data_IF_481774104425
#
_entry.id   IF_481774104425
#
_cell.length_a   1.000
_cell.length_b   1.000
_cell.length_c   1.000
_cell.angle_alpha   90.00
_cell.angle_beta   90.00
_cell.angle_gamma   90.00
#
_symmetry.space_group_name_H-M   'P 1'
#
loop_
_entity.id
_entity.type
_entity.pdbx_description
1 polymer ?
#
# COMPACT_ATOMS: atom_id res chain seq x y z
N UNK A 1 -1.57 27.85 -34.05
CA UNK A 1 -1.21 27.37 -32.45
C UNK A 1 -1.47 26.22 -31.88
N UNK A 2 -1.15 25.02 -32.10
CA UNK A 2 -2.47 24.49 -30.95
C UNK A 2 -2.68 24.66 -29.78
N UNK A 3 -3.82 24.68 -29.03
CA UNK A 3 -4.18 25.14 -27.86
C UNK A 3 -3.58 24.51 -27.10
N UNK A 4 -2.77 25.40 -26.11
CA UNK A 4 -1.96 25.20 -24.97
C UNK A 4 -2.47 23.76 -23.87
N UNK A 5 -2.30 22.90 -23.26
CA UNK A 5 -2.39 22.31 -22.76
C UNK A 5 -2.80 22.28 -21.40
N UNK A 6 -3.79 22.85 -21.06
CA UNK A 6 -4.08 23.61 -19.85
C UNK A 6 -3.34 23.21 -18.41
N UNK A 7 -3.57 21.23 -18.44
CA UNK A 7 -3.52 20.95 -17.23
C UNK A 7 -2.31 19.41 -17.95
N UNK A 8 -1.25 19.56 -17.27
CA UNK A 8 -0.89 18.09 -17.37
C UNK A 8 -1.27 16.62 -17.26
N UNK A 9 -0.64 15.80 -17.29
CA UNK A 9 -0.75 13.95 -17.47
C UNK A 9 -0.75 13.94 -15.81
N UNK A 10 0.04 14.59 -15.18
CA UNK A 10 1.02 14.48 -13.96
C UNK A 10 -0.24 15.27 -12.64
N UNK A 11 -0.63 16.38 -13.34
CA UNK A 11 -1.63 17.25 -12.87
C UNK A 11 -2.93 16.54 -12.53
N UNK A 12 -3.13 15.74 -13.61
CA UNK A 12 -4.44 15.38 -13.66
C UNK A 12 -4.89 14.07 -12.71
N UNK A 13 -3.02 13.33 -12.54
CA UNK A 13 -3.06 12.35 -11.91
C UNK A 13 -3.22 12.20 -10.22
N UNK A 14 -1.96 13.44 -10.28
CA UNK A 14 -2.11 14.23 -8.82
C UNK A 14 -3.26 14.47 -8.16
N UNK A 15 -4.32 15.05 -8.94
CA UNK A 15 -5.95 15.63 -8.71
C UNK A 15 -6.55 14.36 -8.38
N UNK A 16 -6.61 13.04 -9.20
CA UNK A 16 -7.70 12.11 -9.08
C UNK A 16 -6.66 11.28 -7.90
N UNK A 17 -5.51 11.12 -7.54
CA UNK A 17 -5.18 10.46 -6.51
C UNK A 17 -5.21 11.43 -5.03
N UNK A 18 -5.68 12.84 -4.74
CA UNK A 18 -6.18 13.35 -3.53
C UNK A 18 -7.75 13.59 -3.59
N UNK A 19 -8.59 13.35 -5.02
CA UNK A 19 -9.86 12.52 -4.45
C UNK A 19 -10.06 11.14 -4.15
N UNK A 20 -9.21 10.19 -4.36
CA UNK A 20 -8.80 8.75 -4.06
C UNK A 20 -8.86 9.09 -2.67
N UNK A 21 -7.88 9.56 -1.84
CA UNK A 21 -7.55 10.32 -0.45
C UNK A 21 -8.47 9.98 0.27
N UNK A 22 -9.27 11.08 -0.04
CA UNK A 22 -10.59 11.60 0.50
C UNK A 22 -11.98 11.16 0.58
N UNK A 23 -11.82 10.37 -0.91
CA UNK A 23 -13.57 10.05 -0.83
C UNK A 23 -13.40 8.52 -1.45
N UNK A 24 -12.68 7.73 -1.81
CA UNK A 24 -12.26 6.59 -2.11
C UNK A 24 -12.20 6.38 -3.57
N UNK A 25 -11.33 5.67 -4.11
CA UNK A 25 -11.72 5.09 -5.57
C UNK A 25 -12.32 5.38 -6.70
N UNK A 26 -13.53 4.40 -5.97
CA UNK A 26 -14.88 4.83 -6.64
C UNK A 26 -15.54 6.20 -7.31
N UNK A 27 -14.91 7.30 -6.54
CA UNK A 27 -15.22 8.57 -6.96
C UNK A 27 -14.23 9.44 -8.09
N UNK A 28 -13.22 8.73 -8.54
CA UNK A 28 -12.47 8.84 -9.89
C UNK A 28 -13.30 8.82 -11.09
N UNK A 29 -14.02 10.02 -11.17
CA UNK A 29 -14.84 10.32 -12.28
C UNK A 29 -13.91 11.25 -13.60
N UNK A 30 -14.50 11.45 -14.75
CA UNK A 30 -13.55 12.13 -15.55
C UNK A 30 -14.20 13.74 -14.96
N UNK A 31 -15.66 13.51 -14.80
CA UNK A 31 -16.19 15.05 -14.28
C UNK A 31 -15.87 15.66 -12.76
N UNK A 32 -15.70 14.51 -11.52
CA UNK A 32 -15.22 14.71 -10.61
C UNK A 32 -13.45 15.27 -10.83
N UNK A 33 -12.81 14.98 -11.48
CA UNK A 33 -11.60 15.24 -11.84
C UNK A 33 -11.41 16.51 -12.38
N UNK A 34 -12.62 16.56 -13.28
CA UNK A 34 -12.36 18.49 -13.92
C UNK A 34 -13.13 19.12 -13.14
N UNK A 35 -13.77 18.78 -12.04
CA UNK A 35 -14.32 19.83 -10.86
C UNK A 35 -13.32 20.57 -10.23
N UNK A 36 -12.67 19.22 -9.85
CA UNK A 36 -11.77 19.22 -8.53
C UNK A 36 -10.26 20.42 -9.71
N UNK A 37 -10.07 20.44 -10.73
CA UNK A 37 -9.19 20.87 -11.74
C UNK A 37 -9.83 22.56 -11.76
N UNK A 38 -11.35 23.01 -11.45
CA UNK A 38 -11.94 24.24 -12.11
C UNK A 38 -12.11 23.84 -13.59
N UNK A 39 -12.29 22.51 -14.32
CA UNK A 39 -12.74 22.80 -15.44
C UNK A 39 -14.09 21.87 -15.83
N UNK A 40 -13.85 21.62 -17.07
CA UNK A 40 -15.22 20.63 -17.28
C UNK A 40 -13.97 19.18 -17.73
N UNK A 41 -14.40 18.15 -17.83
CA UNK A 41 -13.86 16.47 -17.83
C UNK A 41 -12.80 16.48 -19.15
N UNK A 42 -13.03 17.67 -20.08
CA UNK A 42 -12.30 17.73 -21.54
C UNK A 42 -10.52 17.51 -21.31
N UNK A 43 -9.88 18.14 -19.98
CA UNK A 43 -8.61 17.67 -19.84
C UNK A 43 -8.24 16.27 -19.97
N UNK A 44 -9.31 15.22 -18.96
CA UNK A 44 -8.87 14.70 -18.83
C UNK A 44 -9.06 13.17 -19.79
N UNK A 45 -10.02 13.35 -20.51
CA UNK A 45 -9.62 12.83 -22.08
C UNK A 45 -9.03 13.52 -23.29
N UNK A 46 -8.53 14.45 -23.03
CA UNK A 46 -7.45 14.98 -23.73
C UNK A 46 -5.91 13.83 -23.44
N UNK A 47 -6.02 13.55 -22.00
CA UNK A 47 -4.42 12.90 -21.60
C UNK A 47 -4.45 11.75 -21.51
N UNK A 48 -5.46 11.19 -21.07
CA UNK A 48 -6.12 9.59 -20.94
C UNK A 48 -6.94 8.91 -22.35
N UNK A 49 -6.24 7.85 -22.46
CA UNK A 49 -7.19 7.29 -23.77
C UNK A 49 -8.73 6.05 -23.10
N UNK A 50 -8.92 6.58 -21.70
CA UNK A 50 -9.97 5.71 -21.18
C UNK A 50 -10.05 6.11 -19.66
N UNK A 51 -11.00 6.37 -19.22
CA UNK A 51 -10.89 5.89 -17.32
C UNK A 51 -10.15 5.06 -17.04
N UNK A 52 -9.96 3.79 -17.61
CA UNK A 52 -9.27 2.81 -16.94
C UNK A 52 -7.60 3.29 -17.19
N UNK A 53 -7.10 3.55 -18.28
CA UNK A 53 -5.94 4.03 -18.26
C UNK A 53 -5.54 5.40 -16.77
N UNK A 54 -5.99 6.33 -16.52
CA UNK A 54 -5.91 7.25 -15.54
C UNK A 54 -5.72 6.25 -14.36
N UNK A 55 -7.51 5.45 -14.28
CA UNK A 55 -7.30 4.60 -12.60
C UNK A 55 -6.08 3.29 -12.60
N UNK A 56 -5.38 3.47 -13.60
CA UNK A 56 -4.48 2.23 -13.55
C UNK A 56 -3.47 3.39 -13.03
N UNK A 57 -2.51 4.50 -13.56
CA UNK A 57 -1.79 5.79 -13.03
C UNK A 57 -1.70 5.79 -11.56
N UNK A 58 -3.62 6.28 -10.68
CA UNK A 58 -3.55 6.04 -9.61
C UNK A 58 -3.35 5.48 -8.82
N UNK A 59 -3.47 3.85 -9.02
CA UNK A 59 -2.84 2.43 -8.35
C UNK A 59 -1.22 2.65 -8.51
N UNK A 60 -0.67 2.87 -9.65
CA UNK A 60 0.91 2.78 -9.29
C UNK A 60 1.06 4.26 -8.76
N UNK A 61 0.30 5.86 -8.49
CA UNK A 61 1.09 6.38 -7.57
C UNK A 61 1.02 5.90 -6.43
N UNK A 62 -0.37 5.28 -5.91
CA UNK A 62 -0.81 5.09 -4.25
C UNK A 62 0.57 3.71 -4.30
N UNK A 63 0.52 3.11 -5.07
CA UNK A 63 2.11 1.83 -4.69
C UNK A 63 3.39 3.08 -4.36
N UNK A 64 3.66 3.82 -5.18
CA UNK A 64 4.55 4.18 -5.34
C UNK A 64 5.35 5.17 -3.99
N UNK A 65 3.74 5.85 -3.40
CA UNK A 65 3.61 6.45 -1.91
C UNK A 65 3.91 5.21 -0.69
N UNK A 66 3.41 4.15 -1.13
CA UNK A 66 3.54 3.02 -0.20
C UNK A 66 4.79 2.79 0.07
N UNK A 67 5.33 2.96 -1.41
CA UNK A 67 7.07 3.36 -1.29
C UNK A 67 7.80 3.82 -0.92
N UNK A 68 7.67 5.02 -0.84
CA UNK A 68 8.04 6.04 -0.04
C UNK A 68 8.40 5.71 1.48
N UNK A 69 6.86 6.00 2.12
CA UNK A 69 6.49 5.51 3.38
C UNK A 69 7.26 4.21 3.81
N UNK A 70 7.80 3.26 3.03
CA UNK A 70 8.18 1.84 3.23
C UNK A 70 9.93 2.53 3.42
N UNK A 71 10.26 2.78 2.56
CA UNK A 71 11.66 2.75 2.57
C UNK A 71 12.18 4.19 3.65
N UNK A 72 11.39 5.24 4.11
CA UNK A 72 11.22 5.82 4.93
C UNK A 72 11.24 5.52 6.63
N UNK A 73 10.70 4.19 6.87
CA UNK A 73 10.23 3.38 7.70
C UNK A 73 11.59 2.71 8.30
N UNK A 74 12.31 2.06 7.09
CA UNK A 74 13.10 1.38 7.03
C UNK A 74 14.06 2.03 7.61
N UNK A 75 14.67 3.51 6.74
CA UNK A 75 15.62 4.54 6.98
C UNK A 75 15.80 5.18 8.42
N UNK A 76 14.63 5.34 8.91
CA UNK A 76 14.36 5.79 10.18
C UNK A 76 15.03 5.20 11.54
N UNK A 77 15.85 3.71 11.31
CA UNK A 77 16.39 2.58 11.79
C UNK A 77 15.80 2.07 13.10
N UNK A 78 14.51 2.57 13.73
CA UNK A 78 13.49 2.54 14.22
C UNK A 78 13.45 0.69 14.92
N UNK A 79 13.52 0.16 14.03
CA UNK A 79 13.35 -1.28 13.96
C UNK A 79 14.16 -2.08 13.29
N UNK A 80 14.60 -3.29 13.69
CA UNK A 80 15.07 -4.35 12.62
C UNK A 80 14.16 -4.23 11.34
N UNK A 81 15.02 -4.55 10.10
CA UNK A 81 14.62 -4.40 8.24
C UNK A 81 13.15 -5.09 8.18
N UNK A 82 13.28 -6.00 8.70
CA UNK A 82 11.92 -7.19 8.65
C UNK A 82 10.42 -6.44 8.96
N UNK A 83 10.55 -6.17 10.44
CA UNK A 83 9.80 -5.50 11.00
C UNK A 83 9.10 -3.93 10.45
N UNK A 84 10.45 -3.19 10.21
CA UNK A 84 10.35 -2.06 9.92
C UNK A 84 9.08 -1.89 8.65
N UNK A 85 9.11 -3.14 7.44
CA UNK A 85 8.18 -3.23 6.70
C UNK A 85 6.65 -3.25 7.27
N UNK A 86 6.65 -4.52 8.38
CA UNK A 86 4.99 -4.49 8.65
C UNK A 86 4.71 -3.57 9.32
N UNK A 87 5.76 -2.48 9.90
CA UNK A 87 5.43 -1.08 10.17
C UNK A 87 4.87 -0.49 9.38
N UNK A 88 5.55 0.03 8.65
CA UNK A 88 5.25 1.06 7.59
C UNK A 88 3.70 0.30 6.83
N UNK A 89 3.29 -0.92 6.53
CA UNK A 89 2.30 -1.39 6.02
C UNK A 89 1.28 -1.06 6.95
N UNK A 90 1.30 -1.23 8.10
CA UNK A 90 0.47 -0.52 9.30
C UNK A 90 0.44 0.54 9.50
N UNK A 91 1.36 1.62 9.54
CA UNK A 91 1.87 3.15 8.67
C UNK A 91 0.74 3.63 7.83
N UNK A 92 1.01 3.22 6.93
CA UNK A 92 0.11 3.24 5.50
C UNK A 92 -1.39 3.10 5.72
N UNK A 93 -1.89 2.09 6.41
CA UNK A 93 -3.10 1.94 6.19
C UNK A 93 -3.66 3.51 7.51
N UNK A 94 -3.00 3.61 8.54
CA UNK A 94 -3.40 4.57 9.33
C UNK A 94 -3.42 6.15 8.82
N UNK A 95 -2.65 6.13 8.00
CA UNK A 95 -2.30 7.58 7.40
C UNK A 95 -2.67 7.71 6.10
N UNK A 96 -3.48 6.77 5.23
CA UNK A 96 -3.66 6.39 3.80
C UNK A 96 -4.83 5.34 3.94
N UNK A 97 -5.68 5.43 4.57
CA UNK A 97 -6.93 4.64 4.61
C UNK A 97 -7.74 3.89 3.54
N UNK A 98 -7.76 5.46 2.62
CA UNK A 98 -8.27 4.95 0.95
C UNK A 98 -7.35 4.23 0.13
N UNK A 99 -6.40 5.22 0.00
CA UNK A 99 -4.85 3.87 -0.48
C UNK A 99 -4.61 2.70 -0.59
N UNK A 100 -4.33 2.48 1.42
CA UNK A 100 -4.50 1.31 1.32
C UNK A 100 -5.57 0.11 1.19
N UNK A 101 -7.34 0.40 1.38
CA UNK A 101 -7.78 -0.38 0.74
C UNK A 101 -7.90 -0.35 -0.93
N UNK A 102 -7.75 0.49 -1.28
CA UNK A 102 -7.09 0.51 -3.34
C UNK A 102 -6.16 0.02 -3.51
N UNK A 103 -5.33 -0.22 -2.69
CA UNK A 103 -3.92 -1.50 -3.05
C UNK A 103 -4.20 -2.81 -2.42
N UNK A 104 -5.01 -3.23 -1.28
CA UNK A 104 -4.71 -4.35 -0.80
C UNK A 104 -6.03 -4.98 -0.29
N UNK A 105 -6.86 -4.26 -0.30
CA UNK A 105 -8.69 -4.95 0.02
C UNK A 105 -9.80 -4.88 -1.38
N UNK A 106 -9.15 -4.35 -2.40
CA UNK A 106 -10.16 -4.51 -3.84
C UNK A 106 -9.94 -5.68 -4.31
N UNK A 107 -11.00 -6.24 -5.20
CA UNK A 107 -11.04 -7.38 -6.00
C UNK A 107 -10.13 -6.92 -7.32
N UNK A 108 -9.18 -8.25 -6.93
CA UNK A 108 -7.78 -7.96 -8.04
C UNK A 108 -8.20 -9.40 -9.08
N UNK A 109 -9.02 -10.06 -9.80
CA UNK A 109 -9.55 -11.11 -10.10
C UNK A 109 -9.45 -10.73 -11.32
N UNK A 110 -8.78 -11.47 -11.99
CA UNK A 110 -7.83 -11.23 -13.62
C UNK A 110 -7.16 -10.30 -13.66
N UNK A 111 -6.15 -9.21 -12.43
CA UNK A 111 -5.23 -8.61 -12.54
C UNK A 111 -3.85 -9.76 -12.60
N UNK A 112 -2.92 -9.25 -13.10
CA UNK A 112 -1.49 -9.89 -13.13
C UNK A 112 -1.13 -9.66 -11.60
N UNK A 113 -0.40 -10.81 -10.93
CA UNK A 113 0.13 -10.93 -9.88
C UNK A 113 1.12 -10.08 -9.56
N UNK A 114 0.60 -9.43 -8.23
CA UNK A 114 1.83 -8.31 -8.51
C UNK A 114 2.57 -8.43 -7.10
N UNK A 115 3.58 -9.06 -6.98
CA UNK A 115 4.43 -8.60 -5.64
C UNK A 115 5.12 -7.13 -5.20
N UNK A 116 4.08 -7.35 -4.38
CA UNK A 116 4.67 -5.65 -3.34
C UNK A 116 5.36 -6.10 -2.07
N UNK A 117 6.82 -6.59 -2.36
CA UNK A 117 7.55 -7.22 -1.85
C UNK A 117 7.17 -8.42 -1.12
N UNK A 118 6.60 -9.41 -1.29
CA UNK A 118 6.67 -10.60 -0.55
C UNK A 118 8.06 -11.46 -0.69
N UNK A 119 8.99 -11.77 -2.08
CA UNK A 119 10.07 -12.49 -2.01
C UNK A 119 11.25 -11.43 -1.31
N UNK A 120 11.18 -10.23 -1.05
CA UNK A 120 12.80 -9.53 -0.50
C UNK A 120 11.88 -9.53 0.65
N UNK A 121 10.20 -9.79 1.43
CA UNK A 121 10.28 -10.25 2.87
C UNK A 121 10.42 -11.49 3.24
N UNK A 122 10.09 -12.78 1.89
CA UNK A 122 10.93 -14.12 2.61
C UNK A 122 12.09 -14.04 2.05
N UNK A 123 13.22 -13.52 1.60
CA UNK A 123 14.65 -13.96 1.72
C UNK A 123 14.97 -13.16 2.71
N UNK A 124 14.34 -11.94 3.25
CA UNK A 124 14.56 -11.46 4.74
C UNK A 124 14.67 -12.39 5.65
N UNK A 125 13.19 -13.09 5.67
CA UNK A 125 13.11 -14.47 6.97
C UNK A 125 13.90 -15.65 6.89
N UNK A 126 14.61 -15.80 5.44
CA UNK A 126 15.59 -17.21 5.49
C UNK A 126 16.64 -16.26 6.09
N UNK A 127 16.96 -14.97 5.70
CA UNK A 127 18.46 -14.77 6.15
C UNK A 127 18.49 -14.83 7.78
N UNK A 128 17.54 -14.22 8.11
CA UNK A 128 17.48 -13.77 9.62
C UNK A 128 17.08 -15.11 10.46
N UNK A 129 16.45 -16.39 10.01
CA UNK A 129 16.22 -17.67 10.72
C UNK A 129 16.80 -18.73 10.23
N UNK A 130 17.12 -18.76 8.95
CA UNK A 130 18.14 -19.76 8.59
C UNK A 130 16.87 -21.02 7.98
N UNK A 131 15.84 -20.57 7.59
CA UNK A 131 14.72 -21.48 7.13
C UNK A 131 14.96 -21.41 5.44
N UNK A 132 14.39 -22.64 5.13
CA UNK A 132 14.37 -23.17 3.67
C UNK A 132 13.28 -22.04 3.20
N UNK A 133 13.06 -22.21 1.63
CA UNK A 133 12.24 -21.48 0.81
C UNK A 133 10.66 -21.75 1.50
N UNK A 134 10.21 -22.55 1.58
CA UNK A 134 9.17 -23.12 1.93
C UNK A 134 8.28 -22.70 3.33
N UNK A 135 9.46 -22.98 4.25
CA UNK A 135 9.29 -22.80 5.89
C UNK A 135 9.14 -21.31 6.22
N UNK A 136 10.30 -20.37 5.28
CA UNK A 136 10.20 -19.41 5.06
C UNK A 136 8.96 -18.01 4.41
N UNK A 137 8.40 -19.03 3.54
CA UNK A 137 7.60 -18.38 2.91
C UNK A 137 6.23 -18.73 3.65
N UNK A 138 6.05 -19.64 4.35
CA UNK A 138 4.94 -19.65 5.47
C UNK A 138 5.13 -18.82 6.74
N UNK A 139 6.40 -18.99 6.96
CA UNK A 139 6.17 -18.24 8.16
C UNK A 139 5.82 -16.66 7.86
N UNK A 140 6.51 -16.34 6.43
CA UNK A 140 6.36 -14.81 6.04
C UNK A 140 4.47 -14.38 6.28
N UNK A 141 3.83 -15.72 5.57
CA UNK A 141 2.69 -15.73 5.31
C UNK A 141 1.80 -15.88 6.59
N UNK A 142 2.26 -15.92 7.81
CA UNK A 142 1.61 -16.08 8.85
C UNK A 142 1.87 -14.70 9.77
N UNK A 143 3.23 -14.35 9.13
CA UNK A 143 3.32 -12.94 9.83
C UNK A 143 2.63 -12.04 9.08
N UNK A 144 1.98 -11.91 7.91
CA UNK A 144 1.24 -10.95 6.75
C UNK A 144 0.13 -11.13 7.44
N UNK A 145 -0.74 -12.09 7.36
CA UNK A 145 -1.96 -12.62 7.70
C UNK A 145 -2.19 -11.46 8.88
N UNK A 146 -1.35 -11.67 9.85
CA UNK A 146 -1.28 -10.83 11.41
C UNK A 146 -1.19 -9.37 11.31
N UNK A 147 -0.41 -8.83 10.19
CA UNK A 147 -0.33 -7.51 10.03
C UNK A 147 -1.39 -7.25 9.30
N UNK A 148 -1.53 -7.94 8.13
CA UNK A 148 -2.70 -7.16 7.28
C UNK A 148 -3.99 -6.84 8.31
N UNK A 149 -4.28 -7.82 9.26
CA UNK A 149 -5.42 -7.92 10.04
C UNK A 149 -5.53 -6.30 10.68
N UNK A 150 -3.97 -6.63 11.49
CA UNK A 150 -3.95 -4.75 12.23
C UNK A 150 -4.57 -3.81 11.05
N UNK A 151 -3.69 -3.90 10.24
CA UNK A 151 -3.53 -2.90 8.95
C UNK A 151 -5.21 -2.48 8.57
N UNK A 152 -5.81 -4.01 8.22
CA UNK A 152 -7.65 -3.85 8.00
C UNK A 152 -8.29 -2.51 8.88
N UNK A 153 -7.93 -2.92 10.61
CA UNK A 153 -8.39 -2.37 11.54
C UNK A 153 -8.22 -0.98 11.95
N UNK A 154 -7.36 -0.61 11.57
CA UNK A 154 -7.00 0.67 11.35
C UNK A 154 -7.72 1.40 9.90
N UNK A 155 -7.52 0.57 8.60
CA UNK A 155 -7.47 1.69 7.64
C UNK A 155 -9.40 1.34 7.40
N UNK A 156 -10.07 0.26 8.64
CA UNK A 156 -12.04 0.68 9.01
C UNK A 156 -12.19 1.77 9.87
N UNK A 157 -11.09 2.44 10.40
CA UNK A 157 -11.15 2.92 11.60
C UNK A 157 -11.86 1.88 12.91
N UNK A 158 -12.43 1.04 12.91
CA UNK A 158 -12.07 -0.22 13.87
C UNK A 158 -11.80 -0.02 15.18
N UNK A 159 -10.26 0.25 15.10
CA UNK A 159 -9.40 -0.27 16.88
C UNK A 159 -8.72 1.49 15.98
N UNK A 160 -8.37 2.19 17.04
CA UNK A 160 -7.22 3.09 17.26
C UNK A 160 -5.97 2.92 17.96
N UNK A 161 -5.48 1.65 17.77
CA UNK A 161 -4.26 1.31 18.96
C UNK A 161 -2.92 2.26 18.77
N UNK A 162 -2.51 2.60 19.82
CA UNK A 162 -1.07 3.16 20.30
C UNK A 162 -0.15 2.20 19.33
N UNK A 163 0.50 2.75 18.94
CA UNK A 163 1.82 2.17 17.79
C UNK A 163 2.62 1.48 18.50
N UNK A 164 3.23 2.19 19.47
CA UNK A 164 4.09 1.29 20.02
C UNK A 164 3.32 -0.41 20.67
N UNK A 165 2.18 -0.42 21.34
CA UNK A 165 1.52 -1.92 21.35
C UNK A 165 1.76 -2.80 20.17
N UNK A 166 1.05 -2.39 19.03
CA UNK A 166 1.15 -2.61 17.62
C UNK A 166 2.82 -3.13 17.24
N UNK A 167 4.07 -2.44 17.67
CA UNK A 167 4.90 -2.86 17.56
C UNK A 167 5.55 -4.06 18.19
N UNK A 168 5.01 -3.93 20.02
CA UNK A 168 4.62 -5.43 20.51
C UNK A 168 4.39 -6.30 19.90
N UNK A 169 2.96 -6.47 19.49
CA UNK A 169 2.50 -7.54 18.84
C UNK A 169 3.34 -8.07 18.18
N UNK A 170 3.55 -7.41 16.86
CA UNK A 170 4.86 -7.41 16.14
C UNK A 170 5.53 -8.44 16.53
N UNK A 171 6.29 -7.87 17.09
CA UNK A 171 7.89 -8.64 17.93
C UNK A 171 6.90 -10.06 18.59
N UNK A 172 5.99 -10.05 19.43
CA UNK A 172 5.44 -11.40 20.10
C UNK A 172 5.08 -12.27 18.90
N UNK A 173 4.45 -11.86 18.54
CA UNK A 173 3.81 -12.75 16.90
C UNK A 173 5.44 -13.31 16.12
N UNK A 174 6.26 -12.29 15.43
CA UNK A 174 7.68 -13.03 14.87
C UNK A 174 8.29 -13.84 16.34
N UNK A 175 8.66 -13.87 17.72
CA UNK A 175 9.42 -14.48 18.07
C UNK A 175 8.43 -15.76 18.89
N UNK A 176 7.22 -15.70 18.80
CA UNK A 176 6.20 -17.33 18.95
C UNK A 176 6.49 -18.31 17.70
N UNK A 177 6.51 -17.22 16.58
CA UNK A 177 6.54 -18.29 15.10
C UNK A 177 7.78 -18.83 15.30
N UNK A 178 9.05 -18.06 15.67
CA UNK A 178 10.65 -18.21 15.56
C UNK A 178 10.70 -19.51 16.32
N UNK A 179 10.20 -19.60 17.81
CA UNK A 179 10.48 -20.31 18.79
C UNK A 179 9.61 -22.13 18.37
N UNK A 180 8.39 -21.67 17.59
CA UNK A 180 8.24 -23.44 17.29
C UNK A 180 8.85 -23.80 16.03
N UNK A 181 9.32 -23.13 15.27
CA UNK A 181 10.29 -23.56 14.28
C UNK A 181 11.56 -24.06 14.77
N UNK A 182 12.00 -23.85 15.87
CA UNK A 182 13.09 -24.26 16.47
C UNK A 182 13.24 -25.42 17.44
N UNK A 183 12.05 -25.90 17.64
CA UNK A 183 11.52 -26.67 18.73
C UNK A 183 10.77 -28.31 17.49
N UNK A 184 10.52 -28.36 16.58
CA UNK A 184 10.56 -29.28 15.15
C UNK A 184 12.01 -29.48 14.65
#
# INVERSE_FOLDING_TARGET
MPPKVKFSKEEIIHTAVELTREQGFDAITARDVGARLGTSSKPVYTAFASMQELKHAVIEQAYARYQQLEQQTVSEGKYPPYKSMGMAYIRFAQEEPNLFRLLFMRDRTGEADTDYGYQDAVQMVQTQTGLDQDSASLFHTEIWIAVHGIAVMFATAYLDWDMELVSRMLTDFYQGLKSRQIAE
#
